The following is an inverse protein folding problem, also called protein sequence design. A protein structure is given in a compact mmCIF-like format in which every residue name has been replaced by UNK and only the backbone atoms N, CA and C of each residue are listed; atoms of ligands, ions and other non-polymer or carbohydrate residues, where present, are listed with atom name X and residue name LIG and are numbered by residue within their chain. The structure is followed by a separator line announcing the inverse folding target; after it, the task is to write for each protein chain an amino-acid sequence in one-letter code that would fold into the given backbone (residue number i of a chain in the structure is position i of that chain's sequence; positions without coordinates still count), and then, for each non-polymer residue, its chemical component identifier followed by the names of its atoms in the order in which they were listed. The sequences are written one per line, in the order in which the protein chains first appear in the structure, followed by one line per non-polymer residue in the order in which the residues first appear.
data_IF_229413307492
#
_entry.id   IF_229413307492
#
_cell.length_a   1.000
_cell.length_b   1.000
_cell.length_c   1.000
_cell.angle_alpha   90.00
_cell.angle_beta   90.00
_cell.angle_gamma   90.00
#
_symmetry.space_group_name_H-M   'P 1'
#
loop_
_entity.id
_entity.type
_entity.pdbx_description
1 polymer ?
#
# COMPACT_ATOMS: atom_id res chain seq x y z
N UNK A 1 6.83 -32.78 -22.98
CA UNK A 1 5.93 -32.05 -24.24
C UNK A 1 5.78 -30.88 -23.36
N UNK A 2 6.15 -29.80 -23.45
CA UNK A 2 5.37 -28.34 -22.85
C UNK A 2 3.74 -28.61 -23.50
N UNK A 3 3.35 -28.48 -22.47
CA UNK A 3 1.50 -28.67 -22.56
C UNK A 3 0.99 -27.06 -23.39
N UNK A 4 0.12 -26.90 -23.89
CA UNK A 4 -0.42 -26.11 -23.93
C UNK A 4 -0.16 -24.61 -23.41
N UNK A 5 -0.60 -25.33 -22.17
CA UNK A 5 -1.18 -24.50 -21.22
C UNK A 5 -0.07 -23.92 -20.44
N UNK A 6 1.46 -24.18 -20.26
CA UNK A 6 2.93 -23.98 -20.18
C UNK A 6 3.24 -23.03 -21.11
N UNK A 7 2.99 -23.03 -22.26
CA UNK A 7 3.55 -22.12 -23.39
C UNK A 7 2.60 -20.78 -23.03
N UNK A 8 1.52 -20.92 -22.69
CA UNK A 8 0.49 -19.78 -22.10
C UNK A 8 1.14 -19.38 -21.18
N UNK A 9 1.26 -20.01 -20.28
CA UNK A 9 1.60 -19.24 -18.72
C UNK A 9 3.19 -18.53 -18.77
N UNK A 10 3.94 -19.12 -19.68
CA UNK A 10 5.13 -18.66 -19.97
C UNK A 10 4.96 -17.44 -20.90
N UNK A 11 4.17 -16.71 -21.49
CA UNK A 11 3.84 -15.59 -22.10
C UNK A 11 3.05 -14.78 -21.29
N UNK A 12 2.80 -15.29 -20.49
CA UNK A 12 1.78 -14.49 -19.23
C UNK A 12 2.68 -13.96 -18.39
N UNK A 13 3.80 -14.62 -18.15
CA UNK A 13 4.69 -14.50 -17.16
C UNK A 13 5.80 -13.19 -17.98
N UNK A 14 5.77 -13.69 -19.21
CA UNK A 14 6.94 -12.50 -20.35
C UNK A 14 6.10 -11.30 -19.94
N UNK A 15 4.49 -11.34 -20.21
CA UNK A 15 3.85 -9.71 -20.50
C UNK A 15 4.11 -9.17 -18.59
N UNK A 16 3.73 -9.68 -17.79
CA UNK A 16 3.46 -9.59 -16.31
C UNK A 16 5.20 -9.11 -16.39
N UNK A 17 6.16 -9.50 -16.15
CA UNK A 17 7.87 -9.41 -16.15
C UNK A 17 8.08 -7.60 -16.89
N UNK A 18 6.91 -7.29 -18.07
CA UNK A 18 7.03 -6.30 -18.99
C UNK A 18 6.37 -5.21 -18.07
N UNK A 19 4.90 -5.69 -17.79
CA UNK A 19 4.01 -4.64 -17.01
C UNK A 19 4.58 -4.49 -15.75
N UNK A 20 5.73 -4.90 -14.88
CA UNK A 20 6.13 -4.90 -13.48
C UNK A 20 6.93 -3.71 -13.43
N UNK A 21 8.06 -3.48 -14.69
CA UNK A 21 9.28 -2.41 -15.00
C UNK A 21 8.80 -1.01 -16.11
N UNK A 22 7.36 -1.02 -15.98
CA UNK A 22 6.87 0.21 -15.98
C UNK A 22 6.60 1.38 -14.51
N UNK A 23 7.29 2.24 -14.78
CA UNK A 23 7.45 3.75 -14.29
C UNK A 23 5.79 4.20 -13.74
N UNK A 24 5.45 3.69 -12.88
CA UNK A 24 3.63 3.79 -12.83
C UNK A 24 3.85 3.79 -10.97
N UNK A 25 2.60 4.31 -10.59
CA UNK A 25 2.34 4.27 -9.41
C UNK A 25 1.85 2.88 -8.82
N UNK A 26 2.10 2.00 -7.42
CA UNK A 26 1.52 0.81 -7.39
C UNK A 26 0.08 0.33 -7.66
N UNK A 27 -0.57 1.57 -7.18
CA UNK A 27 -1.96 1.16 -7.47
C UNK A 27 -2.37 1.18 -8.92
N UNK A 28 -1.98 1.98 -10.00
CA UNK A 28 -2.29 1.77 -11.31
C UNK A 28 -1.76 0.60 -12.09
N UNK A 29 -0.32 0.03 -11.04
CA UNK A 29 0.18 -1.60 -11.84
C UNK A 29 -0.52 -2.44 -11.29
N UNK A 30 -0.80 -2.22 -10.13
CA UNK A 30 -1.91 -3.63 -9.63
C UNK A 30 -3.22 -3.81 -10.37
N UNK A 31 -4.43 -2.62 -10.71
CA UNK A 31 -5.51 -2.01 -11.76
C UNK A 31 -4.95 -2.76 -13.17
N UNK A 32 -3.87 -2.87 -13.65
CA UNK A 32 -3.75 -3.44 -15.29
C UNK A 32 -3.34 -4.50 -15.21
N UNK A 33 -2.50 -4.92 -14.06
CA UNK A 33 -1.88 -6.67 -13.89
C UNK A 33 -3.23 -7.16 -13.33
N UNK A 34 -4.17 -6.83 -12.49
CA UNK A 34 -5.69 -7.16 -11.60
C UNK A 34 -6.33 -7.75 -13.71
N UNK A 35 -6.62 -6.67 -14.08
CA UNK A 35 -7.44 -6.93 -15.82
C UNK A 35 -6.81 -7.70 -16.24
N UNK A 36 -5.28 -7.68 -16.87
CA UNK A 36 -4.68 -8.61 -17.44
C UNK A 36 -5.07 -9.91 -16.87
N UNK A 37 -4.65 -10.49 -15.41
CA UNK A 37 -4.05 -11.73 -14.89
C UNK A 37 -6.11 -12.05 -14.70
N UNK A 38 -7.06 -11.43 -14.90
CA UNK A 38 -8.37 -12.03 -14.68
C UNK A 38 -8.60 -12.43 -16.34
N UNK A 39 -8.36 -11.63 -17.24
CA UNK A 39 -8.45 -12.14 -18.44
C UNK A 39 -7.47 -13.74 -19.01
N UNK A 40 -6.34 -13.36 -18.48
CA UNK A 40 -5.52 -14.67 -18.43
C UNK A 40 -6.13 -15.89 -18.21
N UNK A 41 -6.61 -15.78 -16.98
CA UNK A 41 -7.45 -16.88 -16.15
C UNK A 41 -8.81 -17.28 -17.16
N UNK A 42 -9.84 -16.96 -17.71
CA UNK A 42 -10.38 -16.68 -18.65
C UNK A 42 -10.32 -17.79 -19.66
N UNK A 43 -8.95 -17.02 -20.04
CA UNK A 43 -8.70 -17.55 -21.52
C UNK A 43 -7.53 -19.02 -20.82
N UNK A 44 -7.51 -19.46 -20.08
CA UNK A 44 -6.61 -20.37 -19.17
C UNK A 44 -8.01 -21.83 -18.87
N UNK A 45 -9.02 -21.01 -18.47
CA UNK A 45 -10.56 -22.18 -18.52
C UNK A 45 -11.04 -22.13 -19.75
N UNK A 46 -11.09 -21.53 -20.95
CA UNK A 46 -11.48 -22.06 -22.31
C UNK A 46 -11.01 -22.92 -22.83
N UNK A 47 -9.41 -22.69 -22.85
CA UNK A 47 -8.69 -23.93 -23.31
C UNK A 47 -8.71 -25.02 -22.81
N UNK A 48 -9.05 -25.45 -21.80
CA UNK A 48 -8.87 -26.54 -20.64
C UNK A 48 -10.45 -27.29 -21.08
N UNK A 49 -11.60 -26.34 -21.35
CA UNK A 49 -13.05 -26.77 -21.40
C UNK A 49 -12.91 -27.70 -22.71
N UNK A 50 -12.26 -26.51 -23.83
CA UNK A 50 -11.83 -26.92 -25.36
C UNK A 50 -11.03 -28.02 -25.07
N UNK A 51 -9.95 -28.16 -24.62
CA UNK A 51 -8.81 -29.61 -24.96
C UNK A 51 -9.03 -30.91 -23.68
N UNK A 52 -9.16 -30.28 -22.76
CA UNK A 52 -9.06 -30.76 -21.38
C UNK A 52 -8.09 -31.35 -21.19
N UNK A 53 -7.54 -32.63 -20.59
CA UNK A 53 -6.54 -33.07 -20.00
C UNK A 53 -6.48 -34.40 -20.35
N UNK A 54 -5.22 -34.70 -21.77
CA UNK A 54 -4.82 -36.21 -21.86
C UNK A 54 -4.39 -37.34 -20.65
N UNK A 55 -3.87 -36.67 -19.46
CA UNK A 55 -3.90 -37.90 -18.48
C UNK A 55 -3.70 -36.95 -16.83
N UNK A 56 -3.69 -37.79 -15.80
CA UNK A 56 -4.04 -37.07 -14.74
C UNK A 56 -2.81 -36.55 -14.42
N UNK A 57 -1.61 -36.79 -14.66
CA UNK A 57 -0.62 -35.94 -14.53
C UNK A 57 -0.38 -34.52 -14.70
N UNK A 58 -1.42 -34.43 -16.17
CA UNK A 58 -1.33 -32.91 -16.55
C UNK A 58 -2.14 -32.09 -15.75
N UNK A 59 -3.60 -32.85 -15.61
CA UNK A 59 -4.21 -31.89 -14.66
C UNK A 59 -3.47 -31.96 -13.42
N UNK A 60 -3.15 -32.87 -12.54
CA UNK A 60 -2.35 -32.40 -11.02
C UNK A 60 -1.38 -31.20 -11.51
N UNK A 61 -0.35 -31.37 -12.98
CA UNK A 61 0.73 -30.14 -12.73
C UNK A 61 0.18 -28.92 -13.11
N UNK A 62 -1.05 -28.92 -13.73
CA UNK A 62 -1.90 -27.84 -13.92
C UNK A 62 -2.32 -26.71 -12.67
N UNK A 63 -3.14 -27.77 -12.03
CA UNK A 63 -3.65 -27.36 -10.89
C UNK A 63 -2.97 -27.22 -9.74
N UNK A 64 -1.12 -27.66 -9.71
CA UNK A 64 -0.32 -27.80 -8.41
C UNK A 64 0.32 -26.68 -8.93
N UNK A 65 0.64 -26.86 -9.81
CA UNK A 65 1.72 -26.15 -10.63
C UNK A 65 0.95 -24.74 -11.43
N UNK A 66 1.08 -24.83 -12.67
CA UNK A 66 0.96 -23.65 -13.48
C UNK A 66 -0.10 -22.67 -13.02
N UNK A 67 -1.55 -23.18 -12.92
CA UNK A 67 -2.95 -22.43 -12.54
C UNK A 67 -2.08 -21.44 -11.04
N UNK A 68 -1.81 -22.38 -10.01
CA UNK A 68 -1.79 -21.60 -9.25
C UNK A 68 -0.59 -19.98 -9.04
N UNK A 69 0.85 -20.74 -9.38
CA UNK A 69 1.52 -19.62 -10.73
C UNK A 69 0.79 -17.95 -10.83
N UNK A 70 -0.40 -18.42 -11.61
CA UNK A 70 -0.90 -17.01 -11.90
C UNK A 70 -1.98 -15.98 -11.08
N UNK A 71 -2.91 -17.75 -10.51
CA UNK A 71 -3.97 -16.87 -9.34
C UNK A 71 -3.19 -16.14 -8.44
N UNK A 72 -2.13 -16.67 -8.27
CA UNK A 72 -1.21 -16.03 -6.81
C UNK A 72 -1.21 -14.48 -7.33
N UNK A 73 -0.88 -14.03 -8.59
CA UNK A 73 -0.82 -12.86 -9.35
C UNK A 73 -1.84 -11.87 -9.21
N UNK A 74 -3.11 -12.33 -9.70
CA UNK A 74 -4.68 -12.03 -9.38
C UNK A 74 -4.64 -11.90 -7.68
N UNK A 75 -4.64 -12.74 -7.26
CA UNK A 75 -4.68 -12.51 -5.09
C UNK A 75 -3.57 -11.32 -4.95
N UNK A 76 -2.42 -11.65 -4.96
CA UNK A 76 -1.31 -10.62 -4.78
C UNK A 76 -1.93 -8.87 -4.93
N UNK A 77 -2.09 -8.94 -6.41
CA UNK A 77 -2.07 -7.39 -7.07
C UNK A 77 -3.88 -6.99 -6.40
N UNK A 78 -4.46 -7.85 -6.09
CA UNK A 78 -5.94 -7.38 -5.72
C UNK A 78 -5.59 -6.35 -4.17
N UNK A 79 -4.91 -7.69 -3.18
CA UNK A 79 -4.41 -6.97 -2.09
C UNK A 79 -3.65 -5.84 -1.75
N UNK A 80 -2.71 -5.76 -3.03
CA UNK A 80 -1.70 -4.75 -2.91
C UNK A 80 -3.02 -3.26 -3.13
N UNK A 81 -3.77 -3.53 -4.65
CA UNK A 81 -4.38 -2.22 -4.73
C UNK A 81 -5.53 -2.22 -3.38
N UNK A 82 -5.85 -2.97 -2.42
CA UNK A 82 -6.84 -2.86 -1.53
C UNK A 82 -5.94 -1.80 -0.28
N UNK A 83 -4.67 -2.37 0.03
CA UNK A 83 -3.63 -1.61 0.93
C UNK A 83 -2.99 -0.51 0.73
N UNK A 84 -2.84 -0.39 -0.60
CA UNK A 84 -2.80 1.41 -1.75
C UNK A 84 -3.83 2.43 -1.75
N UNK A 85 -4.68 1.67 -1.77
CA UNK A 85 -6.15 2.56 -1.81
C UNK A 85 -6.61 2.55 -0.32
N UNK A 86 -6.23 2.01 0.91
CA UNK A 86 -6.89 2.38 1.94
C UNK A 86 -6.05 3.17 2.82
N UNK A 87 -4.73 2.79 2.70
CA UNK A 87 -3.59 3.54 3.46
C UNK A 87 -3.58 5.06 3.67
N UNK A 88 -4.11 5.55 2.44
CA UNK A 88 -3.80 7.27 2.66
C UNK A 88 -4.73 7.81 3.27
N UNK A 89 -6.06 6.77 3.56
CA UNK A 89 -6.92 7.75 4.58
C UNK A 89 -6.82 7.31 5.96
N UNK A 90 -5.91 6.71 6.36
CA UNK A 90 -5.49 6.78 7.92
C UNK A 90 -4.39 8.17 8.38
N UNK A 91 -4.91 8.96 8.86
CA UNK A 91 -3.87 9.81 8.93
C UNK A 91 -3.03 10.17 9.93
N UNK A 92 -3.25 9.44 11.22
CA UNK A 92 -2.56 8.85 12.06
C UNK A 92 -1.29 7.96 11.80
N UNK A 93 -0.38 7.80 12.04
CA UNK A 93 1.02 6.47 12.29
C UNK A 93 0.23 6.04 12.82
N UNK A 94 0.32 5.93 13.96
CA UNK A 94 -0.47 4.14 14.96
C UNK A 94 -1.84 3.95 14.21
N UNK A 95 -2.07 4.25 13.41
CA UNK A 95 -3.41 3.62 12.66
C UNK A 95 -2.99 2.63 11.58
N UNK A 96 -2.05 3.30 10.54
CA UNK A 96 -1.02 2.46 9.46
C UNK A 96 -0.69 1.45 9.63
N UNK A 97 0.46 1.60 11.22
CA UNK A 97 0.74 0.00 11.81
C UNK A 97 -0.57 -0.59 12.24
N UNK A 98 -1.18 -0.47 12.74
CA UNK A 98 -2.33 -1.80 13.40
C UNK A 98 -3.17 -1.80 12.23
N UNK A 99 -3.15 -0.80 10.77
CA UNK A 99 -3.75 -1.85 9.66
C UNK A 99 -3.23 -2.76 8.78
N UNK A 100 -1.44 -2.42 8.78
CA UNK A 100 -0.59 -3.38 8.08
C UNK A 100 -0.40 -4.78 9.08
N UNK A 101 -0.35 -4.58 10.13
CA UNK A 101 -0.12 -5.54 11.20
C UNK A 101 -0.85 -6.53 10.90
N UNK A 102 -2.56 -5.93 11.07
CA UNK A 102 -3.76 -7.08 10.84
C UNK A 102 -3.59 -7.60 9.69
N UNK A 103 -3.01 -7.01 8.27
CA UNK A 103 -3.24 -7.60 7.24
C UNK A 103 -2.44 -8.70 7.20
N UNK A 104 -0.57 -8.47 7.83
CA UNK A 104 0.16 -9.73 8.37
C UNK A 104 -0.83 -10.37 9.25
N UNK A 105 -1.26 -10.03 10.36
CA UNK A 105 -1.74 -11.46 11.09
C UNK A 105 -2.39 -12.03 10.39
N UNK A 106 -3.39 -11.35 9.19
CA UNK A 106 -4.57 -12.45 8.39
C UNK A 106 -3.62 -14.01 7.51
N UNK A 107 -2.57 -12.95 6.64
CA UNK A 107 -1.47 -14.25 6.42
C UNK A 107 -1.00 -15.18 6.98
N UNK A 108 -0.97 -14.84 8.70
CA UNK A 108 0.24 -15.60 10.06
C UNK A 108 -0.74 -17.07 9.90
N UNK A 109 -2.30 -16.05 10.00
CA UNK A 109 -3.00 -17.04 10.40
C UNK A 109 -3.86 -18.57 9.48
N UNK A 110 -3.80 -17.73 8.30
CA UNK A 110 -3.40 -18.94 6.97
C UNK A 110 -2.41 -19.82 7.16
N UNK A 111 -1.23 -19.32 7.47
CA UNK A 111 0.27 -20.08 7.14
C UNK A 111 0.06 -21.48 8.43
N UNK A 112 -0.66 -20.39 9.49
CA UNK A 112 -0.92 -21.73 10.97
C UNK A 112 -1.97 -22.43 10.50
N UNK A 113 -3.20 -22.52 10.36
CA UNK A 113 -3.98 -23.50 9.73
C UNK A 113 -4.00 -23.97 8.26
N UNK A 114 -2.66 -23.83 7.81
CA UNK A 114 -2.52 -24.66 6.80
C UNK A 114 -1.20 -25.33 6.65
N UNK A 115 -0.55 -25.23 7.90
CA UNK A 115 0.72 -25.84 8.11
C UNK A 115 1.52 -27.31 7.05
N UNK A 116 0.31 -28.25 7.52
CA UNK A 116 0.65 -29.20 6.75
C UNK A 116 0.75 -29.39 5.69
N UNK A 117 -0.15 -28.68 4.41
CA UNK A 117 -0.05 -28.47 3.32
C UNK A 117 0.31 -27.11 3.12
N UNK A 118 1.35 -26.04 3.21
CA UNK A 118 2.41 -25.36 2.93
C UNK A 118 3.26 -26.07 2.84
N UNK A 119 3.54 -27.08 4.29
CA UNK A 119 4.76 -27.79 4.12
C UNK A 119 5.03 -28.85 2.91
N UNK A 120 3.61 -29.68 2.64
CA UNK A 120 3.70 -30.37 1.52
C UNK A 120 4.02 -29.69 -0.07
N UNK A 121 3.42 -28.28 0.25
CA UNK A 121 3.76 -27.89 -1.03
C UNK A 121 5.12 -26.93 -1.07
N UNK A 122 5.98 -27.02 -0.07
CA UNK A 122 7.18 -26.13 -0.19
C UNK A 122 8.45 -27.14 -0.38
N UNK A 123 7.75 -28.54 0.05
CA UNK A 123 8.80 -29.89 -0.12
C UNK A 123 8.47 -30.51 -1.60
N UNK A 124 7.76 -29.93 -2.10
CA UNK A 124 7.39 -30.37 -3.34
C UNK A 124 7.16 -32.30 -3.67
N UNK A 125 6.72 -32.47 -2.40
CA UNK A 125 5.72 -34.02 -2.23
C UNK A 125 4.98 -34.41 -3.27
N UNK A 126 4.50 -35.33 -3.60
CA UNK A 126 3.64 -35.68 -4.83
C UNK A 126 2.90 -36.69 -4.21
N UNK A 127 2.73 -37.72 -2.85
CA UNK A 127 2.02 -38.46 -2.73
C UNK A 127 0.65 -38.64 -2.06
N UNK A 128 0.18 -36.97 -2.17
CA UNK A 128 -1.37 -35.96 -2.11
C UNK A 128 -1.50 -35.76 -3.47
N UNK A 129 -1.19 -36.01 -4.56
CA UNK A 129 -1.07 -35.10 -5.62
C UNK A 129 -2.70 -35.33 -5.71
N UNK A 130 -3.03 -36.87 -6.14
CA UNK A 130 -4.54 -37.74 -6.37
C UNK A 130 -5.31 -36.46 -5.81
N UNK A 131 -5.15 -36.48 -4.46
CA UNK A 131 -6.33 -36.04 -3.58
C UNK A 131 -6.48 -34.48 -3.83
N UNK A 132 -5.46 -33.85 -3.71
CA UNK A 132 -5.23 -32.44 -3.69
C UNK A 132 -5.82 -31.82 -5.21
N UNK A 133 -5.32 -32.29 -6.43
CA UNK A 133 -5.03 -31.65 -7.61
C UNK A 133 -6.12 -32.08 -8.54
N UNK A 134 -6.53 -33.38 -8.48
CA UNK A 134 -7.75 -33.73 -9.32
C UNK A 134 -9.39 -32.83 -8.71
N UNK A 135 -9.59 -32.68 -9.91
CA UNK A 135 -10.89 -32.37 -10.05
C UNK A 135 -12.10 -33.31 -9.56
N UNK A 136 -13.11 -33.67 -8.89
CA UNK A 136 -14.07 -34.00 -8.93
C UNK A 136 -13.75 -34.83 -7.39
N UNK A 137 -12.59 -34.91 -6.71
CA UNK A 137 -12.29 -35.26 -5.39
C UNK A 137 -12.74 -34.12 -3.99
N UNK A 138 -13.88 -35.18 -3.59
CA UNK A 138 -14.85 -34.85 -2.49
C UNK A 138 -14.68 -35.49 -1.34
N UNK A 139 -13.48 -35.55 -0.38
CA UNK A 139 -13.26 -36.25 0.89
C UNK A 139 -13.65 -35.02 1.91
N UNK A 140 -14.69 -35.24 2.00
CA UNK A 140 -15.24 -34.25 3.61
C UNK A 140 -14.39 -34.19 4.47
N UNK A 141 -13.78 -34.61 4.81
CA UNK A 141 -12.46 -34.36 6.19
C UNK A 141 -11.32 -33.52 5.73
N UNK A 142 -11.22 -33.56 4.61
CA UNK A 142 -10.34 -32.15 3.84
C UNK A 142 -10.67 -31.02 3.41
N UNK A 143 -12.14 -30.83 3.63
CA UNK A 143 -12.51 -29.83 2.78
C UNK A 143 -13.44 -28.41 3.69
N UNK A 144 -13.18 -27.60 3.13
CA UNK A 144 -14.44 -26.68 3.63
C UNK A 144 -16.00 -26.63 2.95
N UNK A 145 -16.71 -27.22 3.22
CA UNK A 145 -18.04 -27.40 2.05
C UNK A 145 -18.61 -25.71 2.01
N UNK A 146 -17.94 -24.73 2.77
CA UNK A 146 -18.42 -23.70 2.31
C UNK A 146 -18.23 -23.07 1.09
N UNK A 147 -16.58 -23.47 0.74
CA UNK A 147 -15.94 -23.02 -0.76
C UNK A 147 -16.53 -23.94 -1.75
N UNK A 148 -16.32 -25.32 -1.67
CA UNK A 148 -16.80 -25.75 -2.41
C UNK A 148 -18.47 -25.82 -3.28
N UNK A 149 -18.81 -24.88 -2.34
CA UNK A 149 -20.42 -24.29 -2.62
C UNK A 149 -20.37 -23.28 -4.18
N UNK A 150 -19.43 -22.38 -4.16
CA UNK A 150 -19.09 -21.45 -4.80
C UNK A 150 -18.21 -21.41 -5.87
N UNK A 151 -17.45 -22.62 -5.44
CA UNK A 151 -16.01 -22.89 -6.84
C UNK A 151 -17.19 -23.49 -8.02
N UNK A 152 -16.08 -22.87 -9.05
CA UNK A 152 -16.75 -23.70 -10.40
C UNK A 152 -15.40 -24.95 -10.56
N UNK A 153 -16.59 -25.95 -10.33
CA UNK A 153 -16.21 -27.24 -10.05
C UNK A 153 -15.24 -27.87 -11.89
N UNK A 154 -15.38 -27.19 -12.93
CA UNK A 154 -14.48 -27.16 -13.95
C UNK A 154 -13.04 -27.03 -13.96
N UNK A 155 -12.89 -25.69 -13.19
CA UNK A 155 -11.98 -25.07 -13.21
C UNK A 155 -11.24 -24.82 -12.05
N UNK A 156 -11.95 -25.94 -11.28
CA UNK A 156 -10.68 -25.60 -9.71
C UNK A 156 -10.98 -26.95 -9.07
N UNK A 157 -9.81 -26.46 -8.10
CA UNK A 157 -9.74 -27.84 -6.79
C UNK A 157 -9.89 -27.18 -5.66
N UNK A 158 -9.86 -27.53 -4.57
CA UNK A 158 -10.03 -26.84 -3.24
C UNK A 158 -8.39 -26.85 -2.99
N UNK A 159 -7.82 -27.03 -3.34
CA UNK A 159 -6.45 -26.94 -3.66
C UNK A 159 -5.12 -26.05 -4.25
N UNK A 160 -5.86 -25.85 -5.31
CA UNK A 160 -5.28 -25.49 -5.94
C UNK A 160 -5.12 -23.73 -5.94
N UNK A 161 -6.49 -22.94 -5.52
CA UNK A 161 -6.87 -21.83 -4.24
C UNK A 161 -5.71 -21.85 -3.62
N UNK A 162 -5.71 -22.72 -2.56
CA UNK A 162 -4.74 -22.54 -1.52
C UNK A 162 -3.79 -22.90 -1.74
N UNK A 163 -3.03 -23.28 -2.79
CA UNK A 163 -1.07 -23.24 -3.34
C UNK A 163 -1.17 -21.59 -3.99
N UNK A 164 -2.17 -21.15 -4.75
CA UNK A 164 -2.16 -19.81 -5.47
C UNK A 164 -1.84 -18.95 -3.90
N UNK A 165 -2.68 -19.58 -3.17
CA UNK A 165 -3.17 -18.18 -1.70
C UNK A 165 -1.70 -18.58 -0.67
N UNK A 166 -0.67 -19.55 -1.06
CA UNK A 166 0.39 -19.38 0.02
C UNK A 166 1.81 -18.94 -1.08
N UNK A 167 1.48 -18.67 -2.33
CA UNK A 167 2.43 -18.18 -3.09
C UNK A 167 2.34 -16.85 -3.50
N UNK A 168 0.78 -16.27 -3.12
CA UNK A 168 0.78 -14.91 -3.28
C UNK A 168 0.99 -14.08 -1.98
N UNK A 169 0.33 -14.78 -0.64
CA UNK A 169 0.79 -14.59 0.34
C UNK A 169 2.49 -14.58 1.46
N UNK A 170 3.31 -15.26 0.54
CA UNK A 170 4.58 -15.31 0.65
C UNK A 170 5.19 -13.92 -0.49
N UNK A 171 4.35 -13.52 -1.14
CA UNK A 171 4.74 -11.81 -1.81
C UNK A 171 4.63 -10.78 -1.03
N UNK A 172 2.78 -11.44 -0.86
CA UNK A 172 2.33 -10.53 0.37
C UNK A 172 2.67 -9.76 1.20
N UNK A 173 3.62 -10.63 2.27
CA UNK A 173 4.32 -10.44 3.29
C UNK A 173 5.53 -9.58 2.62
N UNK A 174 6.50 -10.30 1.98
CA UNK A 174 7.11 -9.21 1.31
C UNK A 174 7.06 -7.20 1.66
N UNK A 175 5.73 -8.08 0.54
CA UNK A 175 5.21 -5.93 0.23
C UNK A 175 5.09 -5.31 1.49
N UNK A 176 4.33 -6.23 2.24
CA UNK A 176 3.38 -5.61 3.55
C UNK A 176 5.13 -5.28 4.47
N UNK A 177 5.81 -5.91 4.47
CA UNK A 177 6.88 -5.55 5.34
C UNK A 177 7.93 -4.05 4.85
N UNK A 178 8.26 -4.06 3.61
CA UNK A 178 8.20 -3.17 2.96
C UNK A 178 7.73 -1.61 3.33
N UNK A 179 6.83 -1.74 3.47
CA UNK A 179 5.37 -0.69 3.68
C UNK A 179 5.66 -0.41 5.25
N UNK A 180 5.90 -0.95 6.02
CA UNK A 180 6.21 -0.99 7.27
C UNK A 180 7.13 -0.25 7.87
N UNK A 181 8.30 -0.85 7.00
CA UNK A 181 9.55 -0.22 7.12
C UNK A 181 9.61 1.25 6.34
N UNK A 182 8.57 1.16 5.34
CA UNK A 182 8.93 2.59 4.38
C UNK A 182 8.13 3.89 5.50
N UNK A 183 7.34 3.31 6.43
CA UNK A 183 6.48 3.50 7.61
C UNK A 183 7.51 4.81 8.58
N UNK A 184 8.41 3.75 8.94
CA UNK A 184 9.42 3.91 10.31
C UNK A 184 10.48 4.35 9.58
N UNK A 185 11.02 4.14 7.93
CA UNK A 185 11.94 4.45 7.71
C UNK A 185 11.67 5.18 5.96
N UNK A 186 11.17 6.80 6.35
CA UNK A 186 11.77 7.85 5.77
C UNK A 186 11.53 8.90 6.15
N UNK A 187 12.44 9.61 6.93
CA UNK A 187 12.54 11.05 6.59
C UNK A 187 12.91 12.02 5.93
N UNK A 188 13.44 11.41 4.45
CA UNK A 188 13.61 12.02 3.19
C UNK A 188 13.87 11.27 1.94
N UNK A 189 12.51 10.17 1.91
CA UNK A 189 11.87 9.97 0.66
C UNK A 189 10.44 9.87 0.82
N UNK A 190 9.90 11.37 -0.14
CA UNK A 190 8.64 11.79 -0.55
C UNK A 190 7.80 10.18 -1.29
N UNK A 191 7.10 10.15 -0.52
CA UNK A 191 5.58 10.03 -1.30
C UNK A 191 5.24 11.01 -2.08
N UNK A 192 5.75 11.03 -3.27
CA UNK A 192 5.08 11.66 -4.44
C UNK A 192 3.50 11.13 -4.33
N UNK A 193 3.03 11.71 -3.16
CA UNK A 193 1.59 12.50 -3.48
C UNK A 193 2.23 13.83 -4.26
N UNK A 194 1.55 13.70 -5.41
CA UNK A 194 1.30 14.72 -5.98
C UNK A 194 0.27 15.54 -5.05
N UNK A 195 1.00 17.00 -4.14
CA UNK A 195 0.75 17.43 -3.39
C UNK A 195 -0.27 18.75 -4.28
N UNK A 196 -1.87 18.61 -3.67
CA UNK A 196 -2.49 19.50 -4.61
C UNK A 196 -2.30 20.82 -3.87
N UNK A 197 -1.19 21.06 -2.50
CA UNK A 197 -1.08 22.09 -2.05
C UNK A 197 -0.04 23.39 -2.53
N UNK A 198 -0.29 24.45 -2.68
CA UNK A 198 0.52 25.25 -3.44
C UNK A 198 2.27 25.31 -2.79
N UNK A 199 2.85 25.34 -3.29
CA UNK A 199 4.44 25.85 -2.59
C UNK A 199 4.24 26.80 -1.92
N UNK A 200 4.32 27.30 -0.92
CA UNK A 200 4.06 28.60 -0.07
C UNK A 200 6.00 29.32 0.51
N UNK A 201 6.01 30.40 0.08
CA UNK A 201 7.15 30.67 0.06
C UNK A 201 7.31 31.75 0.80
N UNK A 202 7.98 31.99 2.23
CA UNK A 202 7.98 33.34 3.16
C UNK A 202 9.07 34.21 2.08
N UNK A 203 8.26 35.25 2.54
CA UNK A 203 8.96 36.48 1.29
C UNK A 203 9.31 37.38 2.19
N UNK A 204 8.94 37.39 3.82
CA UNK A 204 9.24 38.17 4.62
C UNK A 204 10.48 38.15 5.29
N UNK A 205 10.76 38.77 6.00
CA UNK A 205 12.24 38.91 7.02
C UNK A 205 11.86 37.45 7.93
N UNK A 206 13.12 36.88 8.27
CA UNK A 206 13.09 36.34 9.03
C UNK A 206 12.86 36.22 10.78
N UNK A 207 13.22 37.31 11.45
CA UNK A 207 12.52 38.07 12.63
C UNK A 207 11.34 38.64 12.36
N UNK A 208 10.56 38.83 11.08
CA UNK A 208 8.85 39.13 11.07
C UNK A 208 8.32 37.41 11.38
N UNK A 209 8.54 36.40 10.90
CA UNK A 209 8.31 34.82 11.16
C UNK A 209 8.69 34.76 12.25
N UNK A 210 9.63 35.00 13.36
CA UNK A 210 9.95 34.76 14.50
C UNK A 210 8.48 35.60 15.61
N UNK A 211 9.00 36.59 15.22
CA UNK A 211 7.50 37.64 15.87
C UNK A 211 6.30 36.71 15.84
N UNK A 212 5.77 36.37 14.68
CA UNK A 212 4.55 35.59 14.40
C UNK A 212 4.58 34.19 15.33
N UNK A 213 5.71 33.80 15.23
CA UNK A 213 5.70 31.89 16.08
C UNK A 213 5.48 32.70 17.32
N UNK A 214 5.89 33.52 17.84
CA UNK A 214 6.24 33.97 19.31
C UNK A 214 4.85 34.21 19.57
N UNK A 215 3.89 35.24 18.93
CA UNK A 215 2.43 35.25 19.11
C UNK A 215 1.73 33.81 19.17
N UNK A 216 2.11 33.56 18.31
CA UNK A 216 1.03 31.89 17.67
C UNK A 216 1.10 31.53 19.21
N UNK A 217 2.46 30.78 20.18
CA UNK A 217 2.62 30.19 21.20
C UNK A 217 2.14 31.06 22.35
N UNK A 218 2.11 32.32 21.98
CA UNK A 218 1.95 33.32 23.37
C UNK A 218 -0.14 33.20 23.47
N UNK A 219 -0.37 33.10 22.39
CA UNK A 219 -2.09 32.85 22.33
C UNK A 219 -2.39 32.02 23.03
N UNK A 220 -1.77 30.78 22.68
CA UNK A 220 -2.11 29.74 23.02
C UNK A 220 -3.09 28.86 22.03
N UNK A 221 -3.50 29.15 20.94
CA UNK A 221 -4.38 29.22 19.96
C UNK A 221 -4.19 27.77 19.14
N UNK A 222 -2.61 27.12 19.29
CA UNK A 222 -2.34 25.98 19.02
C UNK A 222 -2.20 24.93 19.72
N UNK A 223 -2.71 23.65 19.53
CA UNK A 223 -2.82 22.24 20.95
C UNK A 223 -3.19 22.77 21.93
N UNK A 224 -4.27 23.90 22.26
CA UNK A 224 -4.97 23.76 23.40
C UNK A 224 -3.49 24.71 24.31
N UNK A 225 -2.57 25.19 23.56
CA UNK A 225 -1.98 25.92 24.53
C UNK A 225 -0.62 25.08 24.93
N UNK A 226 -0.42 23.74 24.52
CA UNK A 226 0.61 23.19 24.27
C UNK A 226 1.73 23.06 23.51
N UNK A 227 1.44 23.92 22.36
CA UNK A 227 2.75 23.88 21.81
C UNK A 227 4.13 25.14 21.93
N UNK A 228 5.13 24.03 21.59
CA UNK A 228 6.19 24.80 22.31
C UNK A 228 6.98 24.88 21.11
N UNK A 229 7.58 26.06 21.43
CA UNK A 229 8.32 26.95 20.37
C UNK A 229 9.24 26.34 19.06
N UNK A 230 10.02 25.09 19.81
CA UNK A 230 10.33 24.54 18.88
C UNK A 230 9.44 23.75 17.78
N UNK A 231 8.45 23.29 18.42
CA UNK A 231 7.84 22.52 17.41
C UNK A 231 7.09 23.67 16.58
N UNK A 232 7.26 24.59 16.98
CA UNK A 232 6.23 26.01 16.38
C UNK A 232 7.40 26.42 15.28
N UNK A 233 8.27 26.53 15.62
CA UNK A 233 9.61 26.61 14.30
C UNK A 233 9.84 25.75 13.65
N UNK A 234 10.09 24.60 14.04
CA UNK A 234 10.27 23.46 13.00
C UNK A 234 8.99 22.95 11.63
N UNK A 235 7.89 23.51 12.77
CA UNK A 235 6.86 23.43 11.47
C UNK A 235 6.61 25.10 10.61
N UNK A 236 7.20 25.59 10.44
CA UNK A 236 7.35 27.13 10.14
C UNK A 236 8.23 26.98 9.29
N UNK A 237 9.70 26.43 9.72
CA UNK A 237 10.69 26.24 8.72
C UNK A 237 10.19 25.26 7.38
N UNK A 238 9.63 24.10 8.05
CA UNK A 238 9.16 23.19 7.17
C UNK A 238 7.87 24.22 5.96
N UNK A 239 7.01 24.53 5.95
CA UNK A 239 5.85 25.11 5.11
C UNK A 239 6.34 26.01 4.56
N UNK A 240 7.39 26.94 5.04
CA UNK A 240 7.94 27.98 4.12
C UNK A 240 9.06 27.50 3.61
N UNK A 241 9.96 26.23 3.96
CA UNK A 241 11.08 26.23 3.48
C UNK A 241 12.04 26.95 4.02
N UNK A 242 12.24 27.49 4.92
CA UNK A 242 12.93 28.49 5.33
C UNK A 242 13.99 28.33 6.66
N UNK A 243 14.96 28.46 6.68
CA UNK A 243 16.03 28.10 7.62
C UNK A 243 15.42 29.40 8.86
N UNK A 244 14.95 29.22 10.00
CA UNK A 244 14.95 30.55 11.10
C UNK A 244 16.22 30.61 11.59
N UNK A 245 17.26 29.37 11.92
CA UNK A 245 18.59 29.58 12.96
C UNK A 245 18.10 29.55 13.95
N UNK A 246 18.73 30.72 15.34
CA UNK A 246 18.21 31.08 16.59
C UNK A 246 17.50 31.89 16.70
N UNK A 247 16.27 31.08 16.70
CA UNK A 247 15.08 31.85 17.35
C UNK A 247 14.61 32.97 18.53
N UNK A 248 15.46 31.99 19.43
CA UNK A 248 15.76 32.67 21.00
C UNK A 248 16.49 34.32 20.57
N UNK A 249 17.45 33.87 19.81
CA UNK A 249 18.47 35.49 19.67
C UNK A 249 18.07 36.53 19.18
N UNK A 250 17.11 35.84 17.59
CA UNK A 250 15.84 36.96 17.23
C UNK A 250 14.71 37.72 17.99
N UNK A 251 14.38 36.45 19.20
CA UNK A 251 13.13 36.84 20.01
C UNK A 251 14.01 38.51 20.71
N UNK A 252 14.86 37.97 21.51
CA UNK A 252 16.06 38.96 22.13
C UNK A 252 15.69 40.15 21.68
N UNK A 253 16.21 40.13 20.24
CA UNK A 253 15.68 41.53 19.13
C UNK A 253 14.58 42.32 18.96
N UNK A 254 13.48 41.31 19.00
CA UNK A 254 12.18 41.85 18.93
C UNK A 254 12.09 42.72 20.37
N UNK A 255 12.16 42.14 22.23
CA UNK A 255 12.67 42.45 22.87
C UNK A 255 13.30 43.78 22.69
N UNK A 256 14.26 44.76 22.27
CA UNK A 256 15.19 45.67 22.07
C UNK A 256 14.91 46.78 21.56
N UNK A 257 13.77 45.88 20.64
CA UNK A 257 12.95 47.45 19.35
C UNK A 257 11.92 48.09 20.25
N UNK A 258 12.10 49.65 19.76
CA UNK A 258 11.45 50.43 20.62
C UNK A 258 9.44 50.41 19.82
N UNK A 259 9.59 49.04 18.66
CA UNK A 259 7.93 49.01 18.74
C UNK A 259 8.26 47.33 18.62
N UNK A 260 7.80 46.70 19.51
CA UNK A 260 8.31 44.81 19.98
C UNK A 260 6.82 44.29 18.82
N UNK A 261 6.00 45.14 18.65
CA UNK A 261 4.67 43.99 17.54
C UNK A 261 4.78 44.77 16.41
N UNK A 262 5.56 44.89 15.67
CA UNK A 262 5.39 46.22 14.43
C UNK A 262 5.10 44.83 13.03
N UNK A 263 5.30 43.76 13.31
CA UNK A 263 4.82 42.77 12.30
C UNK A 263 3.42 42.58 12.32
N UNK A 264 3.03 41.97 13.74
CA UNK A 264 1.36 41.53 13.85
C UNK A 264 0.34 42.88 13.58
N UNK A 265 1.33 44.48 14.15
CA UNK A 265 0.48 45.54 13.37
C UNK A 265 0.08 45.67 12.09
N UNK A 266 1.46 45.60 11.45
CA UNK A 266 1.29 45.65 9.72
C UNK A 266 0.76 44.13 9.12
N UNK A 267 -0.04 43.25 9.68
CA UNK A 267 -0.86 42.11 9.60
C UNK A 267 -2.44 42.23 9.80
N UNK A 268 -2.59 43.35 11.23
CA UNK A 268 -4.16 43.82 11.71
C UNK A 268 -4.45 44.87 10.60
N UNK A 269 -3.29 45.61 10.61
CA UNK A 269 -3.63 47.00 9.41
C UNK A 269 -4.02 46.11 7.86
N UNK A 270 -3.37 45.24 7.48
CA UNK A 270 -3.37 44.60 6.23
C UNK A 270 -4.65 43.76 5.91
N UNK A 271 -5.43 43.20 6.90
CA UNK A 271 -6.26 42.62 7.03
C UNK A 271 -7.39 43.57 7.07
N UNK A 272 -7.39 44.61 8.03
CA UNK A 272 -8.39 45.48 7.54
C UNK A 272 -8.63 46.10 6.57
N UNK A 273 -7.57 47.17 5.84
CA UNK A 273 -8.07 47.42 4.54
C UNK A 273 -8.43 46.49 3.33
N UNK A 274 -8.15 44.96 3.89
CA UNK A 274 -8.52 43.88 3.07
C UNK A 274 -10.36 43.81 3.28
N UNK A 275 -10.61 43.58 4.33
CA UNK A 275 -11.81 43.96 5.06
C UNK A 275 -13.00 45.22 4.11
N UNK A 276 -12.39 46.18 4.60
CA UNK A 276 -13.18 47.59 3.98
C UNK A 276 -12.89 47.73 2.38
N UNK A 277 -11.68 47.05 1.65
CA UNK A 277 -12.06 47.19 0.70
C UNK A 277 -13.19 46.29 -0.78
N UNK A 278 -13.59 45.02 -0.05
CA UNK A 278 -14.57 44.25 0.13
C UNK A 278 -16.08 44.76 0.68
N UNK A 279 -15.94 45.92 1.39
CA UNK A 279 -17.77 46.14 1.55
C UNK A 279 -17.66 47.53 1.23
N UNK A 280 -16.69 47.97 0.00
CA UNK A 280 -17.15 49.08 -1.17
C UNK A 280 -17.44 48.27 -2.35
#
# INVERSE_FOLDING_TARGET
MLTPFSDYCDQYFDYLNSAIKKSESHLKKAERIIAFTTRSLQELKAMILDHGFSKQDEEIHFFKILKPKVFSQLIYYTRVKQVESILPYFGYLKDKEKFLANELRVIGLFFQNNMDFCNYMRNDFSFLDDKYFLRGQTDSQLFDESFLSITDPDFATCYDYKAACLLAYDLLTIFLNKKVESIYGTGDESFVVEEPFPHLHWTGSKIALVELIYALQASGCINHGHAGIKDLKETFEKVFEIELGDCYRLFLEIKARNHTTKFLDQLCESLNNKIEAQDQ
#
